data_IF_503233213464
#
_entry.id   IF_503233213464
#
_cell.length_a   1.000
_cell.length_b   1.000
_cell.length_c   1.000
_cell.angle_alpha   90.00
_cell.angle_beta   90.00
_cell.angle_gamma   90.00
#
_symmetry.space_group_name_H-M   'P 1'
#
loop_
_entity.id
_entity.type
_entity.pdbx_description
1 polymer ?
#
# COMPACT_ATOMS: atom_id res chain seq x y z
N UNK A 1 -0.41 2.18 -33.45
CA UNK A 1 0.46 2.21 -32.81
C UNK A 1 0.15 3.08 -31.55
N UNK A 2 0.47 2.66 -30.31
CA UNK A 2 -0.05 3.41 -29.21
C UNK A 2 1.25 4.62 -29.30
N UNK A 3 0.69 5.82 -28.52
CA UNK A 3 1.91 6.81 -28.81
C UNK A 3 2.35 6.90 -27.25
N UNK A 4 1.49 6.18 -26.23
CA UNK A 4 1.98 6.33 -24.88
C UNK A 4 1.32 5.28 -24.29
N UNK A 5 1.89 5.28 -23.17
CA UNK A 5 1.52 4.27 -21.93
C UNK A 5 1.50 4.33 -20.37
N UNK A 6 0.62 5.07 -19.63
CA UNK A 6 0.23 5.13 -18.30
C UNK A 6 0.80 3.79 -17.54
N UNK A 7 1.26 3.55 -16.28
CA UNK A 7 1.33 2.80 -15.46
C UNK A 7 1.28 3.46 -13.98
N UNK A 8 0.52 2.18 -13.58
CA UNK A 8 0.64 2.79 -12.18
C UNK A 8 1.73 2.43 -11.09
N UNK A 9 1.98 3.14 -9.93
CA UNK A 9 3.32 2.98 -9.19
C UNK A 9 3.25 1.81 -8.59
N UNK A 10 2.22 1.64 -7.50
CA UNK A 10 2.00 0.76 -6.55
C UNK A 10 1.71 -0.57 -6.91
N UNK A 11 2.18 -1.76 -6.53
CA UNK A 11 2.22 -3.17 -7.00
C UNK A 11 2.05 -2.95 -8.53
N UNK A 12 3.08 -1.66 -8.98
CA UNK A 12 3.37 -1.99 -10.86
C UNK A 12 4.50 -1.59 -11.45
N UNK A 13 5.07 -0.93 -10.88
CA UNK A 13 6.19 -0.20 -10.83
C UNK A 13 7.09 -0.76 -9.45
N UNK A 14 6.46 -0.31 -8.61
CA UNK A 14 7.40 -0.34 -7.64
C UNK A 14 6.27 -1.46 -6.50
N UNK A 15 7.62 -1.83 -5.82
CA UNK A 15 6.56 -3.04 -4.41
C UNK A 15 7.10 -2.14 -3.06
N UNK A 16 5.46 -1.45 -2.85
CA UNK A 16 6.28 -0.36 -1.98
C UNK A 16 5.11 -0.96 -0.07
N UNK A 17 4.43 -2.15 -0.59
CA UNK A 17 2.98 -2.79 0.42
C UNK A 17 4.13 -2.65 1.63
N UNK A 18 5.36 -3.51 1.80
CA UNK A 18 6.14 -3.53 2.94
C UNK A 18 5.99 -1.81 3.62
N UNK A 19 6.92 -1.19 2.66
CA UNK A 19 6.71 0.31 3.40
C UNK A 19 5.58 1.04 4.11
N UNK A 20 4.35 0.93 3.16
CA UNK A 20 2.68 1.13 3.46
C UNK A 20 2.25 0.44 4.74
N UNK A 21 2.66 -0.82 4.71
CA UNK A 21 2.48 -1.76 6.13
C UNK A 21 2.98 -1.25 7.38
N UNK A 22 4.21 -0.70 7.35
CA UNK A 22 5.31 -0.15 8.03
C UNK A 22 4.76 1.62 8.56
N UNK A 23 4.56 2.02 7.73
CA UNK A 23 4.02 3.84 8.68
C UNK A 23 2.70 3.85 8.37
N UNK A 24 1.76 2.65 8.42
CA UNK A 24 0.53 2.85 8.89
C UNK A 24 0.48 2.62 10.07
N UNK A 25 0.96 1.20 10.17
CA UNK A 25 1.15 0.69 11.93
C UNK A 25 1.92 2.03 12.77
N UNK A 26 2.87 2.46 12.32
CA UNK A 26 3.32 3.39 12.86
C UNK A 26 2.62 4.89 13.54
N UNK A 27 1.86 5.34 12.20
CA UNK A 27 0.70 5.90 12.98
C UNK A 27 -0.63 5.35 13.39
N UNK A 28 -0.82 4.35 13.72
CA UNK A 28 -1.67 3.13 14.11
C UNK A 28 -1.52 3.63 15.75
N UNK A 29 -0.52 2.95 16.46
CA UNK A 29 0.20 3.23 17.34
C UNK A 29 0.38 4.56 18.06
N UNK A 30 0.67 5.35 17.18
CA UNK A 30 0.94 7.14 17.42
C UNK A 30 0.10 7.28 18.29
N UNK A 31 -1.61 6.95 17.89
CA UNK A 31 -3.01 7.82 17.68
C UNK A 31 -3.61 6.07 19.00
N UNK A 32 -2.92 5.27 19.42
CA UNK A 32 -3.38 4.41 20.48
C UNK A 32 -4.41 4.03 19.31
N UNK A 33 -4.36 3.39 18.30
CA UNK A 33 -5.23 2.23 17.21
C UNK A 33 -4.57 0.95 17.39
N UNK A 34 -5.55 -0.18 17.13
CA UNK A 34 -4.62 -1.06 17.09
C UNK A 34 -4.12 -1.57 15.71
N UNK A 35 -3.21 -2.27 15.97
CA UNK A 35 -2.04 -2.59 14.60
C UNK A 35 -2.20 -3.13 13.33
N UNK A 36 -2.71 -3.61 12.19
CA UNK A 36 -3.19 -4.11 11.02
C UNK A 36 -1.97 -5.03 10.64
N UNK A 37 -2.21 -6.42 10.19
CA UNK A 37 -1.73 -7.12 9.54
C UNK A 37 -1.41 -6.77 7.93
N UNK A 38 -0.28 -6.94 7.49
CA UNK A 38 0.09 -6.52 5.93
C UNK A 38 -1.11 -7.16 4.90
N UNK A 39 -1.67 -8.52 5.06
CA UNK A 39 -2.99 -8.50 4.06
C UNK A 39 -3.84 -7.52 4.32
N UNK A 40 -4.55 -6.98 5.66
CA UNK A 40 -5.18 -5.93 5.83
C UNK A 40 -5.13 -4.71 5.19
N UNK A 41 -3.62 -4.28 5.44
CA UNK A 41 -3.43 -3.37 4.64
C UNK A 41 -3.16 -3.03 3.04
N UNK A 42 -2.36 -4.31 2.60
CA UNK A 42 -3.12 -4.68 1.23
C UNK A 42 -4.64 -4.48 1.08
N UNK A 43 -5.35 -4.94 1.56
CA UNK A 43 -6.97 -5.23 1.23
C UNK A 43 -7.07 -3.05 1.21
N UNK A 44 -6.46 -2.66 1.77
CA UNK A 44 -6.79 -1.06 2.41
C UNK A 44 -6.17 0.39 1.36
N UNK A 45 -4.90 -0.86 1.15
CA UNK A 45 -4.81 -0.10 -0.77
C UNK A 45 -4.70 -0.20 -1.75
N UNK A 46 -5.39 -0.01 -3.16
CA UNK A 46 -5.49 -0.13 -4.42
C UNK A 46 -6.69 -0.99 -4.24
N UNK A 47 -6.26 -2.28 -5.11
CA UNK A 47 -8.01 -2.56 -5.22
C UNK A 47 -7.67 -4.29 -5.11
N UNK A 48 -6.86 -4.64 -3.83
CA UNK A 48 -6.12 -5.63 -3.10
C UNK A 48 -5.76 -6.49 -4.07
N UNK A 49 -5.31 -6.27 -5.19
CA UNK A 49 -4.26 -7.09 -6.09
C UNK A 49 -3.58 -7.09 -6.14
#
# INVERSE_FOLDING_TARGET
>A
MRKAVIFDMDGTLLDTLEDLYRSTNAALLRYGFPERTKEEIRQFVGNGA
#
